data_IF_446394326724
#
_entry.id   IF_446394326724
#
_cell.length_a   1.000
_cell.length_b   1.000
_cell.length_c   1.000
_cell.angle_alpha   90.00
_cell.angle_beta   90.00
_cell.angle_gamma   90.00
#
_symmetry.space_group_name_H-M   'P 1'
#
loop_
_entity.id
_entity.type
_entity.pdbx_description
1 polymer ?
#
# COMPACT_ATOMS: atom_id res chain seq x y z
N UNK A 1 7.02 -35.02 -26.85
CA UNK A 1 7.09 -33.31 -26.05
C UNK A 1 8.64 -33.12 -26.92
N UNK A 2 8.39 -31.83 -27.63
CA UNK A 2 8.95 -31.23 -28.69
C UNK A 2 10.09 -30.19 -28.02
N UNK A 3 11.43 -30.49 -28.35
CA UNK A 3 12.43 -29.09 -27.71
C UNK A 3 11.89 -27.78 -28.24
N UNK A 4 11.20 -27.46 -28.93
CA UNK A 4 10.32 -26.45 -29.07
C UNK A 4 9.24 -25.98 -28.15
N UNK A 5 8.40 -26.79 -27.19
CA UNK A 5 7.80 -26.92 -26.16
C UNK A 5 9.23 -26.25 -25.19
N UNK A 6 9.62 -26.77 -24.84
CA UNK A 6 10.64 -26.37 -23.72
C UNK A 6 11.35 -25.05 -24.01
N UNK A 7 11.86 -24.92 -25.08
CA UNK A 7 12.14 -23.81 -25.29
C UNK A 7 11.66 -22.16 -24.98
N UNK A 8 9.92 -22.75 -25.59
CA UNK A 8 9.02 -21.61 -25.44
C UNK A 8 8.35 -20.95 -23.44
N UNK A 9 8.49 -22.80 -23.20
CA UNK A 9 8.59 -22.25 -22.09
C UNK A 9 9.82 -21.33 -21.44
N UNK A 10 10.76 -21.91 -21.41
CA UNK A 10 12.06 -21.03 -20.97
C UNK A 10 11.92 -19.61 -21.24
N UNK A 11 11.83 -19.41 -22.85
CA UNK A 11 11.55 -17.70 -23.14
C UNK A 11 10.33 -17.32 -22.59
N UNK A 12 9.29 -17.89 -21.87
CA UNK A 12 7.67 -16.79 -21.33
C UNK A 12 8.68 -17.28 -20.26
N UNK A 13 8.95 -18.19 -19.07
CA UNK A 13 9.42 -17.44 -18.20
C UNK A 13 10.68 -16.50 -17.64
N UNK A 14 11.10 -16.52 -18.83
CA UNK A 14 12.06 -15.41 -18.64
C UNK A 14 11.92 -14.04 -18.92
N UNK A 15 10.94 -14.16 -20.23
CA UNK A 15 9.79 -12.82 -20.43
C UNK A 15 9.31 -12.52 -19.59
N UNK A 16 8.38 -13.37 -18.55
CA UNK A 16 7.36 -13.08 -17.07
C UNK A 16 8.37 -13.17 -16.00
N UNK A 17 9.86 -13.36 -16.02
CA UNK A 17 10.58 -13.07 -14.69
C UNK A 17 11.27 -11.56 -14.98
N UNK A 18 11.29 -11.10 -16.10
CA UNK A 18 12.05 -9.64 -16.62
C UNK A 18 11.03 -8.55 -16.27
N UNK A 19 9.16 -8.97 -16.87
CA UNK A 19 8.32 -8.04 -16.78
C UNK A 19 8.06 -8.39 -15.25
N UNK A 20 8.01 -8.75 -14.57
CA UNK A 20 7.20 -8.73 -13.29
C UNK A 20 8.72 -7.57 -12.21
N UNK A 21 10.17 -7.79 -12.44
CA UNK A 21 10.96 -6.88 -12.17
C UNK A 21 10.88 -5.72 -12.57
N UNK A 22 10.19 -5.62 -13.71
CA UNK A 22 10.55 -4.31 -14.45
C UNK A 22 8.48 -3.42 -13.72
N UNK A 23 7.82 -3.94 -13.59
CA UNK A 23 6.51 -4.02 -13.05
C UNK A 23 7.06 -3.48 -11.37
N UNK A 24 7.27 -3.98 -11.08
CA UNK A 24 8.26 -3.90 -9.17
C UNK A 24 8.97 -2.52 -9.38
N UNK A 25 9.67 -3.10 -10.40
CA UNK A 25 10.48 -1.27 -10.43
C UNK A 25 9.96 0.04 -10.83
N UNK A 26 9.19 0.03 -11.58
CA UNK A 26 8.11 0.92 -11.73
C UNK A 26 7.07 1.72 -10.59
N UNK A 27 6.45 0.30 -10.22
CA UNK A 27 5.21 0.58 -9.13
C UNK A 27 6.37 1.13 -8.21
N UNK A 28 7.30 0.67 -7.27
CA UNK A 28 8.13 1.46 -6.47
C UNK A 28 8.20 2.85 -6.85
N UNK A 29 9.00 2.97 -7.67
CA UNK A 29 9.36 4.77 -8.40
C UNK A 29 7.94 5.41 -8.31
N UNK A 30 6.94 5.51 -8.94
CA UNK A 30 5.78 6.10 -8.64
C UNK A 30 5.14 5.97 -7.02
N UNK A 31 5.31 5.39 -6.37
CA UNK A 31 4.92 5.09 -4.69
C UNK A 31 5.90 5.98 -4.13
N UNK A 32 7.27 5.96 -4.53
CA UNK A 32 8.12 7.19 -3.63
C UNK A 32 7.92 8.50 -4.13
N UNK A 33 7.43 8.55 -5.26
CA UNK A 33 7.13 10.03 -6.43
C UNK A 33 6.03 10.67 -5.22
N UNK A 34 4.97 10.11 -4.70
CA UNK A 34 3.50 10.39 -4.55
C UNK A 34 4.43 10.76 -2.45
N UNK A 35 5.20 9.40 -2.19
CA UNK A 35 5.74 9.85 -0.85
C UNK A 35 6.66 10.95 -0.55
N UNK A 36 7.61 11.45 -1.59
CA UNK A 36 8.43 12.25 -2.07
C UNK A 36 7.45 13.99 -1.67
N UNK A 37 6.35 13.96 -2.44
CA UNK A 37 5.82 15.20 -2.97
C UNK A 37 5.01 15.47 -1.10
N UNK A 38 4.68 14.52 -0.39
CA UNK A 38 3.73 14.69 0.53
C UNK A 38 4.61 14.98 1.68
N UNK A 39 5.99 14.62 1.62
CA UNK A 39 7.21 14.55 2.66
C UNK A 39 7.72 16.27 2.07
N UNK A 40 8.00 16.61 0.94
CA UNK A 40 8.33 17.90 0.43
C UNK A 40 6.92 18.96 0.84
N UNK A 41 5.55 18.42 0.68
CA UNK A 41 4.68 19.35 1.18
C UNK A 41 4.68 19.45 2.69
N UNK A 42 5.27 18.80 3.25
CA UNK A 42 5.20 18.97 5.00
C UNK A 42 6.38 19.17 5.56
N UNK A 43 8.02 19.50 4.29
CA UNK A 43 8.98 20.40 4.88
C UNK A 43 8.55 22.45 4.41
N UNK A 44 7.38 22.30 3.35
CA UNK A 44 7.24 23.35 3.14
C UNK A 44 6.33 23.82 3.92
N UNK A 45 5.49 23.57 4.73
CA UNK A 45 4.54 23.42 5.79
C UNK A 45 5.47 24.26 6.69
N UNK A 46 6.20 23.50 7.56
CA UNK A 46 7.44 23.81 8.75
C UNK A 46 7.75 25.17 8.53
N UNK A 47 8.53 25.19 6.95
CA UNK A 47 9.27 26.67 6.99
C UNK A 47 8.31 27.85 6.76
N UNK A 48 7.01 27.51 6.09
CA UNK A 48 5.96 28.87 5.96
C UNK A 48 4.95 29.56 6.82
N UNK A 49 4.56 28.58 7.44
CA UNK A 49 3.10 28.57 7.91
C UNK A 49 2.42 28.44 7.53
N UNK A 50 2.24 29.13 6.36
CA UNK A 50 0.52 29.59 5.68
C UNK A 50 0.30 28.40 5.13
N UNK A 51 0.68 27.45 4.56
CA UNK A 51 -0.18 26.09 3.81
C UNK A 51 -1.01 25.41 4.51
N UNK A 52 -2.43 26.39 4.13
CA UNK A 52 -3.42 25.34 4.60
C UNK A 52 -3.90 24.39 3.92
N UNK A 53 -2.71 23.50 3.48
CA UNK A 53 -2.84 22.54 2.90
C UNK A 53 -2.41 20.88 4.15
N UNK A 54 -2.97 21.36 5.25
CA UNK A 54 -2.72 20.63 6.25
C UNK A 54 -4.23 20.02 6.70
N UNK A 55 -4.57 18.06 5.98
CA UNK A 55 -4.87 17.37 6.41
C UNK A 55 -3.95 16.14 6.69
N UNK A 56 -4.16 15.62 8.20
CA UNK A 56 -3.61 14.84 9.11
C UNK A 56 -3.95 13.39 8.09
N UNK A 57 -4.92 13.43 7.02
CA UNK A 57 -5.24 12.45 6.25
C UNK A 57 -4.18 12.29 5.07
N UNK A 58 -3.94 13.45 4.49
CA UNK A 58 -2.77 13.21 3.16
C UNK A 58 -1.64 13.34 3.52
N UNK A 59 -1.30 13.83 4.81
CA UNK A 59 0.23 12.79 5.39
C UNK A 59 0.57 11.58 5.77
N UNK A 60 -0.54 10.78 6.30
CA UNK A 60 -1.12 9.60 6.20
C UNK A 60 -1.09 9.03 5.30
N UNK A 61 -1.93 9.33 4.06
CA UNK A 61 -2.07 8.61 2.70
C UNK A 61 -0.45 8.75 2.26
N UNK A 62 0.52 9.70 2.15
CA UNK A 62 1.57 9.67 1.70
C UNK A 62 2.83 8.65 2.14
N UNK A 63 2.51 8.71 3.85
CA UNK A 63 3.56 7.69 4.61
C UNK A 63 3.07 6.45 4.56
N UNK A 64 1.65 6.16 4.20
CA UNK A 64 1.24 4.86 3.73
C UNK A 64 1.94 4.07 2.23
N UNK A 65 1.86 5.15 1.56
CA UNK A 65 2.39 5.00 0.13
C UNK A 65 3.62 4.99 0.05
N UNK A 66 4.99 5.89 1.11
CA UNK A 66 6.16 5.24 0.98
C UNK A 66 6.48 4.01 1.86
N UNK A 67 5.76 3.32 2.67
CA UNK A 67 5.98 2.38 3.41
C UNK A 67 6.05 0.92 2.43
N UNK A 68 4.81 1.26 1.77
CA UNK A 68 4.33 0.36 0.10
C UNK A 68 5.34 0.28 -0.41
N UNK A 69 6.11 1.51 -0.94
CA UNK A 69 6.94 1.72 -2.17
C UNK A 69 8.17 0.85 -1.67
N UNK A 70 8.42 1.15 -0.21
CA UNK A 70 9.51 0.10 0.23
C UNK A 70 9.31 -1.42 0.57
N UNK A 71 7.83 -1.53 0.59
CA UNK A 71 7.77 -3.21 0.31
C UNK A 71 7.92 -3.86 -0.75
N UNK A 72 7.72 -2.60 -1.82
CA UNK A 72 7.49 -3.54 -3.15
C UNK A 72 8.95 -2.90 -3.43
N UNK A 73 9.74 -2.33 -3.38
CA UNK A 73 11.03 -2.51 -3.20
C UNK A 73 12.19 -3.50 -3.26
N UNK A 74 12.25 -3.90 -1.36
CA UNK A 74 12.29 -4.44 -1.04
C UNK A 74 11.99 -6.48 -1.51
N UNK A 75 10.74 -6.77 -2.04
CA UNK A 75 10.05 -7.33 -2.47
C UNK A 75 11.03 -8.12 -4.00
N UNK A 76 11.50 -6.89 -5.06
CA UNK A 76 12.12 -6.52 -6.21
C UNK A 76 13.47 -7.02 -5.79
N UNK A 77 14.24 -7.24 -4.59
CA UNK A 77 15.50 -7.29 -4.12
C UNK A 77 15.39 -8.77 -3.84
N UNK A 78 14.50 -9.38 -3.57
CA UNK A 78 14.06 -10.59 -2.76
C UNK A 78 13.99 -11.29 -4.04
N UNK A 79 13.50 -10.73 -5.37
CA UNK A 79 13.19 -11.99 -6.70
C UNK A 79 14.68 -11.49 -7.46
N UNK A 80 15.59 -10.15 -7.30
CA UNK A 80 17.07 -10.19 -7.70
C UNK A 80 17.66 -11.34 -7.16
N UNK A 81 17.45 -11.74 -5.67
CA UNK A 81 18.27 -12.56 -5.11
C UNK A 81 17.94 -13.80 -5.17
N UNK A 82 16.77 -14.30 -5.13
CA UNK A 82 16.49 -15.61 -6.00
C UNK A 82 17.17 -15.99 -7.52
N UNK A 83 17.32 -15.20 -7.98
CA UNK A 83 17.52 -15.31 -9.34
C UNK A 83 19.26 -15.09 -9.49
N UNK A 84 19.77 -14.43 -8.91
CA UNK A 84 21.53 -14.75 -8.75
C UNK A 84 21.53 -16.04 -7.40
N UNK A 85 20.43 -16.72 -7.11
CA UNK A 85 20.92 -18.24 -6.16
C UNK A 85 21.32 -17.72 -4.89
N UNK A 86 20.89 -16.47 -4.83
CA UNK A 86 21.36 -15.75 -3.09
C UNK A 86 20.37 -16.03 -2.13
N UNK A 87 20.69 -17.47 -1.88
CA UNK A 87 19.14 -17.63 -0.47
C UNK A 87 19.43 -17.10 0.54
N UNK A 88 20.10 -16.90 1.13
CA UNK A 88 20.21 -15.77 2.56
C UNK A 88 19.98 -14.36 2.20
N UNK A 89 20.41 -14.14 1.17
CA UNK A 89 20.01 -12.24 0.85
C UNK A 89 18.53 -12.35 0.69
N UNK A 90 18.13 -13.16 0.02
CA UNK A 90 16.38 -12.98 -0.25
C UNK A 90 16.16 -13.40 0.92
N UNK A 91 16.35 -14.12 2.15
CA UNK A 91 15.47 -14.37 3.34
C UNK A 91 15.77 -12.88 4.18
N UNK A 92 16.92 -11.80 4.00
CA UNK A 92 16.85 -10.77 4.65
C UNK A 92 16.10 -10.07 3.90
N UNK A 93 16.01 -10.06 2.73
CA UNK A 93 14.98 -8.91 2.17
C UNK A 93 13.40 -9.60 2.57
N UNK A 94 13.12 -10.35 2.55
CA UNK A 94 11.77 -11.06 3.17
C UNK A 94 11.42 -10.67 4.60
N UNK A 95 12.61 -10.26 5.50
CA UNK A 95 12.26 -9.69 6.95
C UNK A 95 12.05 -8.54 6.65
N UNK A 96 12.83 -7.86 6.09
CA UNK A 96 12.96 -6.13 5.76
C UNK A 96 11.31 -5.49 5.24
N UNK A 97 10.89 -6.65 4.38
CA UNK A 97 9.97 -6.18 3.29
C UNK A 97 8.47 -6.91 4.59
N UNK A 98 8.52 -7.59 4.97
CA UNK A 98 7.76 -8.12 6.64
C UNK A 98 7.72 -7.19 7.92
N UNK A 99 9.01 -6.57 8.03
CA UNK A 99 8.89 -5.54 8.78
C UNK A 99 8.31 -4.32 8.44
N UNK A 100 8.65 -4.11 7.48
CA UNK A 100 8.15 -2.70 6.83
C UNK A 100 6.48 -2.91 6.84
N UNK A 101 6.08 -3.88 6.29
CA UNK A 101 4.84 -4.58 6.31
C UNK A 101 3.63 -3.97 7.55
N UNK A 102 4.32 -4.99 8.68
CA UNK A 102 3.86 -4.21 9.89
C UNK A 102 3.39 -3.21 10.41
N UNK A 103 4.68 -2.38 9.94
CA UNK A 103 4.03 -0.48 10.16
C UNK A 103 3.63 -0.07 9.04
N UNK A 104 3.06 -0.72 7.68
CA UNK A 104 2.12 -0.32 6.63
C UNK A 104 0.83 -0.35 7.33
N UNK A 105 0.78 -1.28 8.19
CA UNK A 105 -0.82 -1.98 8.45
C UNK A 105 -1.25 -0.75 10.03
N UNK A 106 -0.22 -0.46 10.92
CA UNK A 106 -0.18 0.43 11.68
C UNK A 106 -0.46 1.62 11.22
N UNK A 107 0.34 2.53 9.99
CA UNK A 107 -0.18 3.63 9.22
C UNK A 107 -1.43 3.70 8.79
N UNK A 108 -1.44 2.63 7.91
CA UNK A 108 -3.14 2.28 6.96
C UNK A 108 -4.20 2.54 8.49
N UNK A 109 -4.02 1.62 9.17
CA UNK A 109 -5.14 1.88 10.39
C UNK A 109 -5.29 3.66 10.97
N UNK A 110 -3.89 4.02 11.34
CA UNK A 110 -4.26 5.32 11.36
C UNK A 110 -4.82 6.48 10.27
N UNK A 111 -4.54 6.46 8.87
CA UNK A 111 -5.10 6.28 7.82
C UNK A 111 -6.36 6.69 7.60
N UNK A 112 -7.16 5.25 8.00
CA UNK A 112 -8.57 5.17 7.81
C UNK A 112 -9.45 5.44 9.14
N UNK A 113 -9.02 5.16 10.21
CA UNK A 113 -9.50 5.94 11.48
C UNK A 113 -9.34 7.01 11.65
N UNK A 114 -8.23 8.08 11.15
CA UNK A 114 -8.82 9.34 10.99
C UNK A 114 -9.71 10.01 10.19
N UNK A 115 -9.97 9.05 9.26
CA UNK A 115 -12.19 9.56 8.08
C UNK A 115 -12.47 9.31 8.97
N UNK A 116 -12.66 8.33 10.24
CA UNK A 116 -14.05 7.60 10.66
C UNK A 116 -14.24 8.23 11.92
N UNK A 117 -13.14 8.33 13.26
CA UNK A 117 -13.52 8.80 14.12
C UNK A 117 -12.93 10.38 14.43
N UNK A 118 -14.15 10.79 15.07
CA UNK A 118 -13.67 11.98 15.62
C UNK A 118 -13.63 12.26 16.99
N UNK A 119 -13.23 11.42 17.39
CA UNK A 119 -12.85 10.75 19.21
C UNK A 119 -11.38 10.51 19.21
N UNK A 120 -10.55 11.95 20.02
CA UNK A 120 -8.75 11.64 19.92
C UNK A 120 -8.88 10.20 20.70
N UNK A 121 -9.79 9.90 22.09
CA UNK A 121 -9.47 8.73 22.91
C UNK A 121 -9.47 7.23 22.28
N UNK A 122 -10.67 7.35 21.17
CA UNK A 122 -11.12 5.94 20.58
C UNK A 122 -10.27 6.08 19.33
N UNK A 123 -9.65 6.67 18.84
CA UNK A 123 -8.19 6.55 17.78
C UNK A 123 -7.27 5.91 18.50
N UNK A 124 -6.66 6.83 19.59
CA UNK A 124 -5.83 6.34 20.29
C UNK A 124 -5.93 4.55 20.93
N UNK A 125 -7.11 4.59 21.53
CA UNK A 125 -6.93 3.41 21.97
C UNK A 125 -6.88 2.03 20.86
N UNK A 126 -7.38 2.67 19.04
CA UNK A 126 -7.20 1.11 18.22
C UNK A 126 -6.05 1.56 17.57
N UNK A 127 -5.23 2.79 18.07
CA UNK A 127 -3.79 2.68 17.53
C UNK A 127 -2.78 1.65 18.27
N UNK A 128 -2.86 1.64 19.65
CA UNK A 128 -2.52 1.03 20.80
C UNK A 128 -2.51 -0.57 20.44
N UNK A 129 -4.08 -0.76 20.04
CA UNK A 129 -4.23 -2.65 19.46
C UNK A 129 -3.64 -2.91 18.34
N UNK A 130 -3.30 -1.89 17.53
CA UNK A 130 -2.46 -2.34 16.28
C UNK A 130 -0.98 -2.09 16.34
N UNK A 131 -0.65 -1.33 17.29
CA UNK A 131 0.71 -1.55 17.92
C UNK A 131 0.89 -2.57 18.11
N UNK A 132 0.29 -2.95 19.58
CA UNK A 132 0.73 -4.22 20.25
C UNK A 132 0.37 -5.46 19.29
N UNK A 133 -0.35 -5.32 18.70
CA UNK A 133 -0.77 -6.95 17.33
C UNK A 133 0.91 -6.45 16.20
N UNK A 134 1.10 -5.58 16.16
CA UNK A 134 2.30 -5.49 15.22
C UNK A 134 3.58 -6.25 15.89
N UNK A 135 3.69 -5.30 17.24
CA UNK A 135 4.86 -6.06 17.78
C UNK A 135 4.33 -7.31 18.22
N UNK A 136 3.59 -7.95 18.52
CA UNK A 136 3.17 -9.87 18.05
C UNK A 136 3.60 -10.71 16.60
N UNK A 137 3.20 -10.09 15.95
CA UNK A 137 3.75 -10.35 14.68
C UNK A 137 5.09 -10.01 14.83
N UNK A 138 5.58 -9.26 15.05
CA UNK A 138 7.13 -9.50 14.67
C UNK A 138 7.48 -10.08 15.48
N UNK A 139 7.80 -9.88 17.06
CA UNK A 139 7.54 -11.27 17.70
C UNK A 139 7.88 -12.98 17.11
N UNK A 140 6.38 -13.10 16.31
CA UNK A 140 6.31 -14.56 16.06
C UNK A 140 6.94 -14.55 14.48
N UNK A 141 6.76 -13.52 14.16
CA UNK A 141 8.31 -13.31 12.67
C UNK A 141 9.61 -13.51 13.01
N UNK A 142 9.98 -13.32 14.15
CA UNK A 142 11.53 -13.30 14.08
C UNK A 142 11.77 -14.72 15.60
N UNK A 143 10.92 -14.76 16.00
CA UNK A 143 10.85 -16.06 16.77
C UNK A 143 10.92 -17.45 15.79
N UNK A 144 10.04 -17.69 14.47
CA UNK A 144 9.78 -18.82 14.20
C UNK A 144 10.20 -18.74 13.10
N UNK A 145 10.48 -17.61 12.17
CA UNK A 145 10.85 -17.51 10.57
C UNK A 145 9.82 -17.79 9.74
N UNK A 146 10.27 -18.12 8.49
CA UNK A 146 9.54 -18.50 7.67
C UNK A 146 9.66 -19.78 7.42
N UNK A 147 8.17 -20.28 6.84
CA UNK A 147 8.19 -21.87 6.35
C UNK A 147 8.67 -22.11 5.31
N UNK A 148 8.73 -20.89 4.15
CA UNK A 148 9.04 -21.58 2.77
C UNK A 148 9.57 -20.05 2.19
N UNK A 149 10.71 -20.29 1.20
CA UNK A 149 10.98 -19.16 0.22
C UNK A 149 10.03 -18.87 -0.71
N UNK A 150 9.67 -17.94 -0.63
CA UNK A 150 8.37 -17.01 -1.93
C UNK A 150 9.12 -16.25 -2.59
N UNK A 151 8.78 -16.27 -3.75
CA UNK A 151 8.95 -14.95 -4.80
C UNK A 151 8.54 -14.13 -5.69
N UNK A 152 6.92 -14.03 -4.96
CA UNK A 152 5.73 -13.01 -5.16
C UNK A 152 5.87 -12.69 -4.48
N UNK A 153 5.21 -11.21 -3.56
CA UNK A 153 4.68 -10.42 -2.72
C UNK A 153 3.72 -10.45 -1.79
N UNK A 154 2.52 -11.47 -2.14
CA UNK A 154 1.30 -12.17 -1.67
C UNK A 154 1.41 -13.79 -1.19
N UNK A 155 2.50 -14.39 -2.13
CA UNK A 155 2.83 -15.89 -1.43
C UNK A 155 3.79 -15.76 -0.44
N UNK A 156 4.01 -14.07 -0.15
CA UNK A 156 5.13 -14.45 1.01
C UNK A 156 4.19 -14.54 2.22
N UNK A 157 2.51 -13.97 2.03
CA UNK A 157 2.19 -13.85 3.83
C UNK A 157 1.78 -15.83 3.59
N UNK A 158 1.99 -16.63 2.89
CA UNK A 158 1.80 -18.01 2.42
C UNK A 158 2.99 -18.27 3.43
N UNK A 159 4.21 -17.92 3.35
CA UNK A 159 5.36 -18.43 4.01
C UNK A 159 5.64 -18.25 5.57
N UNK A 160 5.32 -17.42 5.68
CA UNK A 160 4.81 -16.85 7.32
C UNK A 160 4.29 -18.06 8.15
N UNK A 161 5.10 -18.12 9.12
CA UNK A 161 4.60 -18.96 10.07
C UNK A 161 2.89 -18.87 10.33
N UNK A 162 2.02 -20.03 10.97
CA UNK A 162 0.90 -20.37 11.18
C UNK A 162 0.63 -18.76 12.26
N UNK A 163 1.45 -19.09 13.28
CA UNK A 163 0.97 -18.09 14.02
C UNK A 163 1.03 -16.48 13.52
N UNK A 164 2.26 -15.96 12.82
CA UNK A 164 2.46 -14.61 12.40
C UNK A 164 1.09 -14.21 11.44
N UNK A 165 1.16 -15.14 10.43
CA UNK A 165 0.04 -15.34 9.84
C UNK A 165 -1.87 -14.95 10.14
N UNK A 166 -2.01 -15.67 11.50
CA UNK A 166 -3.11 -15.23 11.69
C UNK A 166 -3.26 -13.73 12.95
N UNK A 167 -1.85 -13.14 12.67
CA UNK A 167 -1.76 -12.11 13.71
C UNK A 167 -2.15 -11.13 12.36
N UNK A 168 -1.25 -11.31 11.10
CA UNK A 168 -1.52 -10.55 10.14
C UNK A 168 -3.08 -10.49 9.88
N UNK A 169 -3.65 -11.42 9.54
CA UNK A 169 -5.09 -11.42 9.12
C UNK A 169 -5.90 -10.75 10.07
N UNK A 170 -5.91 -11.14 11.40
CA UNK A 170 -6.97 -10.00 12.01
C UNK A 170 -6.26 -8.83 12.30
N UNK A 171 -5.17 -8.20 11.98
CA UNK A 171 -5.04 -7.15 11.72
C UNK A 171 -5.41 -6.23 10.12
N UNK A 172 -5.55 -7.43 9.14
CA UNK A 172 -5.63 -6.91 7.98
C UNK A 172 -6.85 -6.86 7.46
N UNK A 173 -7.76 -7.80 8.16
CA UNK A 173 -9.14 -7.96 7.63
C UNK A 173 -10.29 -6.55 8.21
N UNK A 174 -9.82 -6.27 9.35
CA UNK A 174 -11.01 -5.39 9.61
C UNK A 174 -10.36 -4.15 8.86
N UNK A 175 -9.19 -3.74 8.64
CA UNK A 175 -8.85 -2.43 7.85
C UNK A 175 -9.61 -2.89 6.09
N UNK A 176 -9.64 -4.13 5.91
CA UNK A 176 -10.25 -4.24 4.47
C UNK A 176 -12.02 -3.90 4.37
N UNK A 177 -12.35 -4.35 5.72
CA UNK A 177 -13.79 -3.75 6.17
C UNK A 177 -14.04 -2.31 6.18
N UNK A 178 -13.26 -1.80 6.64
CA UNK A 178 -13.21 -0.38 6.93
C UNK A 178 -13.07 0.84 5.82
N UNK A 179 -12.45 0.34 4.51
CA UNK A 179 -11.88 0.57 3.11
C UNK A 179 -13.39 0.33 2.91
N UNK A 180 -14.16 -0.52 2.74
CA UNK A 180 -15.51 -1.05 2.15
C UNK A 180 -16.75 0.38 2.48
N UNK A 181 -16.38 0.04 3.59
CA UNK A 181 -17.73 1.23 4.58
C UNK A 181 -17.55 2.52 4.17
N UNK A 182 -16.25 2.58 4.18
CA UNK A 182 -16.04 4.21 3.85
C UNK A 182 -16.03 4.61 2.31
N UNK A 183 -15.64 3.73 1.68
CA UNK A 183 -16.55 3.95 0.29
C UNK A 183 -17.84 3.62 0.26
N UNK A 184 -18.62 2.97 0.52
CA UNK A 184 -20.01 2.60 1.00
C UNK A 184 -20.38 3.94 0.97
N UNK A 185 -20.26 4.87 1.94
CA UNK A 185 -20.14 6.32 2.87
C UNK A 185 -19.81 7.58 1.89
N UNK A 186 -19.11 7.57 0.87
CA UNK A 186 -18.61 8.25 0.50
C UNK A 186 -18.99 8.31 -0.97
N UNK A 187 -19.64 7.32 -1.63
CA UNK A 187 -20.43 6.63 -2.78
C UNK A 187 -21.98 6.86 -2.60
N UNK A 188 -22.32 6.95 -1.12
CA UNK A 188 -23.48 7.16 -0.48
C UNK A 188 -23.71 9.04 -0.78
N UNK A 189 -22.88 9.20 -0.46
CA UNK A 189 -23.08 10.70 0.06
C UNK A 189 -22.58 11.51 -1.43
N UNK A 190 -22.00 10.72 -2.58
CA UNK A 190 -21.91 11.26 -3.58
C UNK A 190 -22.61 11.11 -4.54
N UNK A 191 -23.92 10.15 -4.38
CA UNK A 191 -25.16 9.80 -4.52
C UNK A 191 -26.28 10.79 -4.40
N UNK A 192 -26.11 11.36 -3.32
CA UNK A 192 -27.00 12.26 -2.35
C UNK A 192 -27.15 13.81 -2.69
N UNK A 193 -25.53 14.77 -2.81
CA UNK A 193 -25.15 15.64 -2.88
C UNK A 193 -24.72 16.05 -4.63
N UNK A 194 -24.79 15.41 -5.27
CA UNK A 194 -24.90 15.09 -7.07
C UNK A 194 -23.32 15.89 -7.34
N UNK A 195 -22.48 17.31 -6.30
CA UNK A 195 -21.38 17.56 -6.96
C UNK A 195 -19.99 17.21 -6.69
N UNK A 196 -19.84 16.63 -7.18
CA UNK A 196 -17.82 16.07 -7.42
C UNK A 196 -17.17 17.06 -7.12
N UNK A 197 -17.93 18.71 -6.81
CA UNK A 197 -16.77 19.76 -6.73
C UNK A 197 -15.94 19.54 -5.35
N UNK A 198 -16.55 19.22 -4.40
CA UNK A 198 -15.54 19.23 -2.99
C UNK A 198 -14.71 18.15 -3.53
N UNK A 199 -13.42 18.92 -3.29
CA UNK A 199 -11.76 18.23 -3.39
C UNK A 199 -11.48 17.11 -2.21
N UNK A 200 -12.01 17.38 -0.94
CA UNK A 200 -12.40 16.17 0.12
C UNK A 200 -12.66 14.77 -0.36
N UNK A 201 -14.31 14.96 -0.91
CA UNK A 201 -14.74 13.81 -1.26
C UNK A 201 -14.09 12.66 -2.50
N UNK A 202 -13.59 13.59 -3.60
CA UNK A 202 -12.91 12.90 -4.62
C UNK A 202 -11.33 12.45 -4.29
N UNK A 203 -10.51 12.82 -2.88
CA UNK A 203 -9.51 12.23 -2.19
C UNK A 203 -10.29 11.05 -1.51
N UNK A 204 -11.02 11.18 -1.03
CA UNK A 204 -11.86 10.10 -0.01
C UNK A 204 -12.09 8.88 -0.98
N UNK A 205 -12.57 8.91 -2.24
CA UNK A 205 -13.21 8.29 -3.01
C UNK A 205 -11.69 7.64 -3.66
N UNK A 206 -11.15 8.35 -4.27
CA UNK A 206 -9.67 8.12 -5.11
C UNK A 206 -8.53 7.01 -4.28
N UNK A 207 -8.78 7.50 -3.03
CA UNK A 207 -8.12 7.18 -1.89
C UNK A 207 -8.40 5.87 -1.68
N UNK A 208 -9.65 5.91 -1.25
CA UNK A 208 -10.47 4.27 -0.89
C UNK A 208 -10.49 3.38 -2.24
N UNK A 209 -10.58 3.93 -3.44
CA UNK A 209 -10.27 2.50 -4.38
C UNK A 209 -9.10 2.28 -4.89
N UNK A 210 -8.26 3.08 -5.04
CA UNK A 210 -6.70 2.23 -4.52
C UNK A 210 -6.42 1.69 -3.78
N UNK A 211 -6.65 1.61 -2.29
CA UNK A 211 -6.48 0.54 -1.46
C UNK A 211 -7.54 -0.66 -1.57
N UNK A 212 -8.45 -0.61 -2.21
CA UNK A 212 -9.45 -1.45 -2.51
C UNK A 212 -8.95 -2.39 -3.76
N UNK A 213 -8.80 -1.68 -5.15
CA UNK A 213 -7.70 -1.95 -5.32
C UNK A 213 -6.54 -3.44 -5.27
N UNK A 214 -5.80 -2.36 -4.52
CA UNK A 214 -4.51 -3.12 -4.49
C UNK A 214 -4.39 -4.55 -3.04
N UNK A 215 -5.74 -4.23 -2.21
CA UNK A 215 -5.64 -5.77 -1.63
C UNK A 215 -6.81 -6.16 -2.85
N UNK A 216 -7.43 -6.38 -3.67
CA UNK A 216 -8.24 -6.98 -4.63
C UNK A 216 -7.09 -7.73 -5.14
N UNK A 217 -6.23 -6.87 -5.95
CA UNK A 217 -5.56 -7.57 -6.37
C UNK A 217 -4.44 -8.23 -5.62
N UNK A 218 -3.97 -8.20 -4.45
CA UNK A 218 -3.50 -9.17 -3.17
C UNK A 218 -4.16 -10.50 -2.87
N UNK A 219 -5.44 -10.29 -2.82
CA UNK A 219 -5.90 -11.82 -2.78
C UNK A 219 -5.77 -12.03 -3.99
N UNK A 220 -6.22 -12.20 -5.39
CA UNK A 220 -6.35 -12.79 -6.44
C UNK A 220 -5.06 -13.44 -6.87
N UNK A 221 -3.51 -12.57 -6.40
CA UNK A 221 -2.49 -13.34 -6.24
C UNK A 221 -2.33 -14.34 -5.37
N UNK A 222 -2.76 -14.03 -4.39
CA UNK A 222 -2.90 -15.17 -3.10
C UNK A 222 -3.72 -16.34 -3.85
N UNK A 223 -4.53 -16.54 -4.20
CA UNK A 223 -5.49 -17.27 -5.03
C UNK A 223 -5.33 -17.95 -5.94
N UNK A 224 -3.70 -17.71 -6.72
CA UNK A 224 -3.54 -18.21 -8.02
C UNK A 224 -4.76 -18.02 -9.00
N UNK A 225 -5.46 -17.13 -9.15
CA UNK A 225 -6.40 -16.92 -9.77
C UNK A 225 -6.04 -16.19 -10.70
N UNK A 226 -5.22 -15.41 -10.89
CA UNK A 226 -4.51 -14.42 -11.84
C UNK A 226 -3.60 -14.59 -12.38
N UNK A 227 -3.38 -14.47 -13.95
CA UNK A 227 -1.26 -14.47 -14.00
C UNK A 227 -1.10 -13.10 -13.38
N UNK A 228 0.26 -13.42 -13.17
CA UNK A 228 1.18 -12.33 -12.47
C UNK A 228 1.46 -10.83 -13.06
N UNK A 229 1.46 -10.53 -14.64
CA UNK A 229 1.01 -9.65 -15.63
C UNK A 229 0.17 -8.99 -15.09
N UNK A 230 -1.55 -9.61 -15.07
CA UNK A 230 -2.64 -8.86 -14.69
C UNK A 230 -2.36 -8.37 -13.46
N UNK A 231 -1.68 -8.86 -12.39
CA UNK A 231 -1.53 -7.76 -11.15
C UNK A 231 -0.56 -7.09 -10.64
N UNK A 232 0.31 -7.14 -12.17
CA UNK A 232 1.14 -5.75 -12.41
C UNK A 232 0.42 -5.05 -12.67
N UNK A 233 -0.54 -5.11 -13.69
CA UNK A 233 -1.08 -3.76 -14.46
C UNK A 233 -2.37 -3.16 -13.34
N UNK A 234 -3.17 -4.15 -11.92
CA UNK A 234 -3.91 -3.86 -11.19
C UNK A 234 -3.06 -2.89 -10.43
N UNK A 235 -2.01 -3.08 -9.78
CA UNK A 235 -0.84 -2.33 -9.30
C UNK A 235 -0.35 -1.01 -9.75
N UNK A 236 -0.56 -0.93 -11.08
CA UNK A 236 -0.38 0.49 -11.55
C UNK A 236 -1.71 1.43 -12.22
N UNK A 237 -2.67 0.45 -12.24
CA UNK A 237 -3.93 1.07 -11.52
C UNK A 237 -4.28 2.13 -10.42
N UNK A 238 -3.80 1.00 -9.72
CA UNK A 238 -3.85 1.29 -8.46
C UNK A 238 -3.43 2.70 -7.83
N UNK A 239 -1.84 2.79 -8.40
CA UNK A 239 -0.33 3.92 -7.99
C UNK A 239 -1.53 4.88 -8.90
N UNK A 240 -1.90 4.79 -10.17
CA UNK A 240 -2.44 6.10 -10.62
C UNK A 240 -3.60 6.50 -10.01
N UNK A 241 -4.65 5.46 -9.84
CA UNK A 241 -5.53 6.10 -8.70
C UNK A 241 -4.73 7.11 -7.26
N UNK A 242 -3.73 6.55 -6.97
CA UNK A 242 -3.29 7.28 -5.49
C UNK A 242 -2.71 8.93 -5.60
N UNK A 243 -1.99 8.58 -7.02
CA UNK A 243 -1.28 10.16 -7.75
C UNK A 243 -2.56 10.94 -7.47
N UNK A 244 -3.30 10.35 -8.41
CA UNK A 244 -4.91 11.44 -8.48
C UNK A 244 -5.28 11.69 -7.58
N UNK A 245 -6.01 11.03 -6.46
CA UNK A 245 -6.09 11.14 -4.89
C UNK A 245 -5.03 12.08 -4.75
N UNK A 246 -3.65 12.06 -4.52
CA UNK A 246 -2.89 12.98 -4.29
C UNK A 246 -2.92 14.07 -4.63
N UNK A 247 -3.05 14.73 -6.05
CA UNK A 247 -3.14 15.68 -6.60
C UNK A 247 -4.45 16.39 -6.65
N UNK A 248 -5.78 15.61 -6.51
CA UNK A 248 -6.75 16.41 -6.16
C UNK A 248 -6.94 17.03 -4.86
N UNK A 249 -6.08 16.44 -3.46
CA UNK A 249 -5.74 17.35 -2.30
C UNK A 249 -4.82 18.33 -2.88
N UNK A 250 -3.13 18.01 -3.70
CA UNK A 250 -2.48 19.21 -3.92
C UNK A 250 -3.04 20.12 -4.49
N UNK A 251 -4.16 20.02 -5.95
CA UNK A 251 -4.59 20.96 -6.59
C UNK A 251 -5.51 21.76 -5.51
N UNK A 252 -5.35 21.55 -4.37
CA UNK A 252 -5.95 23.32 -3.35
C UNK A 252 -5.53 23.74 -3.62
N UNK A 253 -5.28 25.57 -4.66
CA UNK A 253 -5.22 26.21 -4.27
C UNK A 253 -6.78 26.89 -4.10
N UNK A 254 -6.90 26.74 -2.67
CA UNK A 254 -7.91 28.33 -2.25
C UNK A 254 -7.30 29.41 -2.92
N UNK A 255 -8.36 29.96 -4.35
CA UNK A 255 -8.01 31.15 -4.07
C UNK A 255 -8.16 32.48 -2.87
N UNK A 256 -6.64 32.95 -2.84
CA UNK A 256 -6.88 34.18 -2.05
C UNK A 256 -8.09 34.80 -2.07
N UNK A 257 -9.11 34.67 -0.97
CA UNK A 257 -9.89 35.64 -0.78
C UNK A 257 -8.85 37.10 -0.52
N UNK A 258 -8.87 37.83 -1.95
CA UNK A 258 -8.54 39.21 -2.01
C UNK A 258 -8.79 40.32 -0.94
N UNK A 259 -8.07 40.90 -0.19
CA UNK A 259 -8.58 41.61 0.57
C UNK A 259 -9.56 42.37 0.06
N UNK A 260 -10.80 42.21 0.70
CA UNK A 260 -11.90 43.26 0.68
C UNK A 260 -11.73 43.73 1.70
N UNK A 261 -11.08 44.87 1.75
CA UNK A 261 -11.64 45.78 2.88
C UNK A 261 -11.58 47.18 1.84
#
# INVERSE_FOLDING_TARGET
MSEKNTFLCATLEYIVGDTMLSGLLLTMIISWLIAFFGVLQFWLYIKNQDYKLHSSVSQSFSLLWLSIGGILFFTGLNHLCVWLVWTDGAYAMLYIAQTILGLTLVLGCWHLMGRLFHSLRALSFVMWVYAIAALAFWFMLFRFGFESMQVTYFSVQAALNHPARIIYTVMFAPLFGIVLYGLVRSLRTFALRQSLEDPRLRFELLSGLSLLVLALAGTMDELSLTYDWATAIARLCTLVGAMLAYFAIAGLRVPTEELVV
#
